data_IF_859395991805
#
_entry.id   IF_859395991805
#
_cell.length_a   1.000
_cell.length_b   1.000
_cell.length_c   1.000
_cell.angle_alpha   90.00
_cell.angle_beta   90.00
_cell.angle_gamma   90.00
#
_symmetry.space_group_name_H-M   'P 1'
#
loop_
_entity.id
_entity.type
_entity.pdbx_description
1 polymer ?
#
# COMPACT_ATOMS: atom_id res chain seq x y z
N UNK A 1 -8.60 -1.39 -2.33
CA UNK A 1 -6.58 -1.25 -2.40
C UNK A 1 -6.54 -0.24 -1.84
N UNK A 2 -6.28 0.88 -2.01
CA UNK A 2 -6.13 2.19 -1.80
C UNK A 2 -6.20 1.91 -0.23
N UNK A 3 -7.16 1.97 0.86
CA UNK A 3 -7.10 1.66 2.05
C UNK A 3 -6.15 0.98 2.64
N UNK A 4 -5.93 0.20 1.95
CA UNK A 4 -4.96 -0.94 3.03
C UNK A 4 -3.63 -0.08 2.41
N UNK A 5 -3.18 0.38 1.23
CA UNK A 5 -2.01 0.47 1.08
C UNK A 5 -2.00 2.02 2.02
N UNK A 6 -2.78 3.22 2.23
CA UNK A 6 -2.48 4.02 3.16
C UNK A 6 -2.60 3.82 4.60
N UNK A 7 -2.40 2.75 5.09
CA UNK A 7 -2.18 2.52 6.59
C UNK A 7 -1.00 2.60 7.03
N UNK A 8 -0.06 1.43 6.23
CA UNK A 8 1.66 1.54 6.29
C UNK A 8 2.27 2.81 6.55
N UNK A 9 1.66 3.82 5.45
CA UNK A 9 2.37 4.96 5.17
C UNK A 9 2.02 5.77 6.84
N UNK A 10 0.97 5.72 6.99
CA UNK A 10 0.85 6.68 8.29
C UNK A 10 1.33 6.46 10.08
N UNK A 11 1.12 4.89 9.69
CA UNK A 11 1.41 3.99 10.95
C UNK A 11 2.84 3.31 11.10
N UNK A 12 3.76 3.60 10.28
CA UNK A 12 5.36 3.04 10.07
C UNK A 12 6.46 4.20 10.69
N UNK A 13 6.06 4.92 10.91
CA UNK A 13 6.66 5.89 11.90
C UNK A 13 6.31 5.76 13.26
N UNK A 14 5.47 5.67 13.89
CA UNK A 14 5.31 5.73 14.96
C UNK A 14 5.19 3.74 15.41
N UNK A 15 5.20 3.07 14.33
CA UNK A 15 5.56 1.60 14.95
C UNK A 15 7.51 1.77 15.21
N UNK A 16 8.06 2.64 14.53
CA UNK A 16 9.34 2.59 13.80
C UNK A 16 9.65 3.16 15.66
N UNK A 17 9.28 4.35 15.81
CA UNK A 17 9.72 5.00 17.46
C UNK A 17 8.91 3.95 18.64
N UNK A 18 7.88 2.68 18.48
CA UNK A 18 7.51 2.75 19.58
C UNK A 18 8.41 0.76 19.67
N UNK A 19 7.51 -0.27 19.17
CA UNK A 19 7.75 -1.94 19.25
C UNK A 19 8.87 -1.88 18.78
N UNK A 20 9.33 -1.25 17.91
CA UNK A 20 10.91 -1.79 17.88
C UNK A 20 11.92 -1.01 17.91
N UNK A 21 12.16 -0.15 19.10
CA UNK A 21 13.32 0.54 19.69
C UNK A 21 14.19 1.34 18.45
N UNK A 22 13.89 1.23 17.60
CA UNK A 22 14.33 2.70 16.76
C UNK A 22 14.96 3.78 17.33
N UNK A 23 16.19 4.66 16.83
CA UNK A 23 16.71 5.74 17.61
C UNK A 23 15.59 6.57 17.46
N UNK A 24 14.97 7.65 18.51
CA UNK A 24 14.37 9.05 17.41
C UNK A 24 15.02 9.43 16.84
N UNK A 25 16.38 9.71 16.30
CA UNK A 25 16.60 10.57 15.31
C UNK A 25 16.78 9.83 14.08
N UNK A 26 15.92 8.39 13.57
CA UNK A 26 16.06 7.68 12.69
C UNK A 26 14.36 7.75 12.29
N UNK A 27 13.51 7.68 13.11
CA UNK A 27 11.73 7.44 12.74
C UNK A 27 11.18 8.23 11.89
N UNK A 28 11.69 9.50 11.79
CA UNK A 28 11.65 10.66 11.46
C UNK A 28 11.74 10.39 9.76
N UNK A 29 12.94 9.51 9.13
CA UNK A 29 12.76 9.53 8.30
C UNK A 29 12.35 8.10 7.50
N UNK A 30 11.47 7.49 7.31
CA UNK A 30 11.45 6.38 7.45
C UNK A 30 9.85 6.43 6.22
N UNK A 31 9.20 7.73 6.74
CA UNK A 31 8.20 8.91 5.64
C UNK A 31 9.31 9.01 4.13
N UNK A 32 9.67 10.00 4.23
CA UNK A 32 11.35 9.86 3.55
C UNK A 32 11.22 9.33 2.23
N UNK A 33 12.23 8.02 3.31
CA UNK A 33 12.66 7.07 2.49
C UNK A 33 11.50 5.93 1.47
N UNK A 34 10.37 5.89 2.26
CA UNK A 34 9.20 5.20 1.67
C UNK A 34 8.63 5.78 0.61
N UNK A 35 8.84 7.41 0.85
CA UNK A 35 8.34 8.36 -0.77
C UNK A 35 9.24 8.22 -1.75
N UNK A 36 10.43 8.13 -1.27
CA UNK A 36 12.19 8.31 -2.10
C UNK A 36 11.63 7.09 -3.43
N UNK A 37 11.57 5.69 -2.38
CA UNK A 37 11.27 4.72 -2.66
C UNK A 37 10.10 4.23 -3.85
N UNK A 38 9.09 5.00 -3.38
CA UNK A 38 8.01 4.62 -4.01
C UNK A 38 8.22 5.48 -5.36
N UNK A 39 8.80 6.49 -5.57
CA UNK A 39 9.32 7.06 -6.64
C UNK A 39 9.93 6.19 -7.93
N UNK A 40 10.85 5.63 -7.65
CA UNK A 40 11.58 4.36 -8.16
C UNK A 40 10.42 3.05 -8.62
N UNK A 41 9.66 2.78 -7.73
CA UNK A 41 8.21 2.03 -7.78
C UNK A 41 7.54 2.00 -8.67
N UNK A 42 7.15 3.69 -9.11
CA UNK A 42 5.78 4.48 -10.31
C UNK A 42 6.74 3.95 -11.50
N UNK A 43 8.27 4.65 -11.54
CA UNK A 43 8.68 4.66 -13.01
C UNK A 43 8.96 3.43 -13.57
N UNK A 44 10.05 2.19 -12.40
CA UNK A 44 10.21 1.10 -13.13
C UNK A 44 9.39 0.34 -13.37
N UNK A 45 7.83 -0.42 -13.16
CA UNK A 45 7.10 -0.83 -13.41
C UNK A 45 5.82 -0.46 -14.19
N UNK A 46 5.40 1.12 -14.26
CA UNK A 46 5.40 1.71 -15.32
C UNK A 46 5.43 1.51 -16.55
N UNK A 47 6.73 1.45 -16.60
CA UNK A 47 7.69 0.98 -18.20
C UNK A 47 7.65 -0.05 -18.59
N UNK A 48 7.67 -0.65 -17.61
CA UNK A 48 7.60 -2.71 -17.79
C UNK A 48 5.91 -3.00 -18.15
N UNK A 49 4.87 -1.76 -17.48
CA UNK A 49 3.64 -2.94 -18.16
C UNK A 49 3.04 -2.24 -19.16
N UNK A 50 3.86 -1.34 -20.09
CA UNK A 50 4.06 -0.88 -21.53
C UNK A 50 4.69 -2.05 -22.09
N UNK A 51 4.82 -3.24 -21.75
CA UNK A 51 5.84 -3.99 -22.47
C UNK A 51 4.60 -5.56 -22.05
N UNK A 52 4.27 -5.72 -21.00
CA UNK A 52 3.84 -6.88 -20.05
C UNK A 52 2.13 -6.76 -20.17
N UNK A 53 1.84 -5.69 -20.21
CA UNK A 53 0.77 -5.13 -20.02
C UNK A 53 0.19 -4.61 -18.71
N UNK A 54 -0.69 -3.55 -18.75
CA UNK A 54 -1.21 -3.20 -17.25
C UNK A 54 -1.73 -4.47 -15.98
N UNK A 55 -2.41 -4.85 -16.60
CA UNK A 55 -3.71 -5.76 -15.95
C UNK A 55 -2.32 -7.40 -14.67
N UNK A 56 -1.13 -7.76 -16.16
CA UNK A 56 -0.27 -8.45 -15.74
C UNK A 56 0.61 -8.15 -14.42
N UNK A 57 0.84 -6.67 -14.73
CA UNK A 57 2.11 -6.58 -13.71
C UNK A 57 1.26 -5.74 -12.60
N UNK A 58 -0.26 -5.38 -12.67
CA UNK A 58 -1.07 -5.19 -10.93
C UNK A 58 -0.75 -6.15 -10.23
N UNK A 59 -1.28 -7.27 -10.68
CA UNK A 59 -2.15 -8.58 -10.14
C UNK A 59 -1.12 -8.94 -8.90
N UNK A 60 0.43 -9.04 -9.70
CA UNK A 60 1.58 -9.57 -9.09
C UNK A 60 1.97 -8.76 -7.81
N UNK A 61 1.91 -7.15 -8.35
CA UNK A 61 2.09 -6.35 -7.42
C UNK A 61 1.17 -5.91 -6.50
N UNK A 62 -0.03 -6.55 -6.07
CA UNK A 62 -1.32 -6.27 -5.34
C UNK A 62 -0.84 -7.52 -4.17
N UNK A 63 -0.27 -8.41 -4.99
CA UNK A 63 -0.91 -9.66 -4.01
C UNK A 63 0.77 -9.46 -3.23
N UNK A 64 1.87 -9.04 -4.16
CA UNK A 64 3.59 -8.99 -2.91
C UNK A 64 3.18 -7.57 -1.90
N UNK A 65 2.80 -6.81 -2.09
CA UNK A 65 2.35 -5.93 -1.08
C UNK A 65 1.38 -6.62 -0.49
N UNK A 66 0.20 -7.07 -0.31
CA UNK A 66 -0.26 -8.12 0.69
C UNK A 66 0.32 -8.56 1.18
N UNK A 67 1.69 -9.56 0.80
CA UNK A 67 2.89 -10.73 1.34
C UNK A 67 3.23 -9.65 2.17
N UNK A 68 3.49 -8.42 1.68
CA UNK A 68 4.84 -7.72 3.15
C UNK A 68 3.56 -7.32 3.69
N UNK A 69 2.53 -6.88 4.15
CA UNK A 69 1.78 -6.51 5.17
C UNK A 69 1.78 -7.35 5.60
N UNK A 70 1.90 -8.86 5.77
CA UNK A 70 1.79 -9.82 6.49
C UNK A 70 3.61 -9.88 7.03
N UNK A 71 4.25 -9.94 6.31
CA UNK A 71 5.75 -10.17 6.71
C UNK A 71 5.70 -8.96 7.53
N UNK A 72 5.33 -7.81 8.00
CA UNK A 72 5.45 -6.80 8.39
C UNK A 72 4.89 -7.00 10.23
N UNK A 73 4.08 -8.32 10.18
CA UNK A 73 3.74 -8.70 11.61
C UNK A 73 5.00 -9.31 12.34
N UNK A 74 5.64 -9.82 11.79
CA UNK A 74 7.28 -10.60 12.10
C UNK A 74 8.27 -9.58 12.38
N UNK A 75 8.06 -8.03 11.87
CA UNK A 75 9.82 -7.26 12.03
C UNK A 75 9.68 -6.93 13.02
N UNK A 76 10.45 -7.15 14.17
CA UNK A 76 11.19 -6.23 15.33
C UNK A 76 12.58 -5.77 15.21
N UNK A 77 12.77 -6.00 14.17
CA UNK A 77 14.28 -5.26 14.09
C UNK A 77 14.38 -4.17 13.30
N UNK A 78 15.23 -2.84 13.68
CA UNK A 78 15.32 -2.18 12.76
C UNK A 78 15.82 -1.66 11.87
N UNK A 79 16.73 -3.35 11.14
CA UNK A 79 17.15 -2.89 9.72
C UNK A 79 16.07 -3.85 9.03
N UNK A 80 15.16 -4.79 9.52
CA UNK A 80 14.55 -5.48 9.36
C UNK A 80 13.08 -4.23 8.84
N UNK A 81 13.04 -3.20 9.37
CA UNK A 81 11.98 -1.95 9.00
C UNK A 81 12.30 -1.53 7.81
N UNK A 82 13.43 -0.98 7.61
CA UNK A 82 13.95 -0.28 6.49
C UNK A 82 13.67 -1.07 5.12
N UNK A 83 14.39 -2.60 5.42
CA UNK A 83 13.96 -3.52 4.25
C UNK A 83 12.52 -3.44 3.87
N UNK A 84 11.71 -3.79 4.94
CA UNK A 84 10.40 -3.61 4.71
C UNK A 84 9.63 -2.30 3.88
N UNK A 85 10.25 -1.06 4.28
CA UNK A 85 9.75 0.16 3.85
C UNK A 85 10.23 0.35 2.54
N UNK A 86 11.33 -0.31 2.11
CA UNK A 86 11.80 -0.27 0.81
C UNK A 86 11.02 -0.95 -0.12
N UNK A 87 11.27 -2.06 -0.25
CA UNK A 87 10.16 -2.98 -0.41
C UNK A 87 8.83 -2.50 -1.00
N UNK A 88 8.34 -2.24 0.49
CA UNK A 88 6.44 -1.52 0.52
C UNK A 88 6.59 -0.59 -0.46
N UNK A 89 7.74 0.83 -0.28
CA UNK A 89 7.32 1.62 -1.07
C UNK A 89 7.45 1.62 -2.79
N UNK A 90 7.42 0.50 -3.45
CA UNK A 90 8.37 0.50 -4.29
C UNK A 90 6.94 -0.48 -5.15
N UNK A 91 6.41 -1.45 -4.09
CA UNK A 91 5.38 -2.37 -4.65
C UNK A 91 4.32 -1.38 -4.80
N UNK A 92 3.85 -0.68 -3.89
CA UNK A 92 2.82 0.33 -3.21
C UNK A 92 2.90 1.52 -4.04
N UNK A 93 3.75 1.40 -4.52
CA UNK A 93 4.02 2.82 -5.85
C UNK A 93 3.55 2.38 -7.20
N UNK A 94 3.86 1.25 -7.47
CA UNK A 94 3.30 0.60 -8.81
C UNK A 94 1.92 0.53 -9.12
N UNK A 95 1.51 0.33 -7.60
CA UNK A 95 0.13 -0.37 -7.70
C UNK A 95 -0.90 1.15 -7.74
N UNK A 96 -0.50 2.10 -7.20
CA UNK A 96 -1.29 3.31 -7.44
C UNK A 96 -0.68 4.06 -8.56
N UNK A 97 0.58 4.18 -9.57
CA UNK A 97 1.05 4.31 -10.68
C UNK A 97 0.09 3.76 -12.26
N UNK A 98 0.13 2.54 -11.47
CA UNK A 98 -0.51 1.63 -12.82
C UNK A 98 -2.20 1.75 -12.47
N UNK A 99 -2.71 1.88 -11.54
CA UNK A 99 -4.14 1.88 -11.24
C UNK A 99 -4.98 2.67 -12.60
N UNK A 100 -5.09 3.81 -13.26
CA UNK A 100 -5.23 4.51 -13.92
C UNK A 100 -4.97 3.84 -15.21
N UNK A 101 -3.77 3.43 -15.90
CA UNK A 101 -3.47 2.31 -16.99
C UNK A 101 -4.19 0.99 -17.02
N UNK A 102 -4.56 0.47 -15.84
CA UNK A 102 -5.36 -0.88 -15.48
C UNK A 102 -6.87 -0.77 -16.00
N UNK A 103 -7.59 0.50 -15.72
CA UNK A 103 -8.87 1.22 -15.84
C UNK A 103 -9.02 1.53 -17.17
N UNK A 104 -8.27 1.92 -18.09
CA UNK A 104 -8.10 2.24 -19.07
C UNK A 104 -8.66 0.83 -20.03
N UNK A 105 -7.13 0.28 -19.63
CA UNK A 105 -7.33 -1.09 -20.48
C UNK A 105 -8.69 -2.21 -20.61
N UNK A 106 -9.44 -1.68 -19.24
CA UNK A 106 -10.34 -2.69 -18.86
C UNK A 106 -11.78 -2.30 -19.59
N UNK A 107 -11.75 -0.46 -20.06
CA UNK A 107 -12.32 0.55 -20.53
C UNK A 107 -12.73 0.20 -22.41
N UNK A 108 -13.90 -0.31 -22.31
CA UNK A 108 -13.71 -0.51 -24.10
C UNK A 108 -14.09 1.02 -25.12
N UNK A 109 -14.88 1.56 -24.33
CA UNK A 109 -14.59 3.12 -25.04
C UNK A 109 -14.16 4.38 -24.55
N UNK A 110 -12.94 4.79 -25.55
CA UNK A 110 -12.14 5.85 -25.00
C UNK A 110 -13.00 6.95 -24.50
N UNK A 111 -14.24 7.66 -24.86
CA UNK A 111 -15.13 8.54 -24.22
C UNK A 111 -15.18 8.56 -22.72
N UNK A 112 -15.43 6.84 -22.36
CA UNK A 112 -15.22 7.00 -21.04
C UNK A 112 -14.44 6.41 -19.97
N UNK A 113 -13.21 6.43 -20.59
CA UNK A 113 -12.15 6.44 -19.86
C UNK A 113 -11.86 7.39 -18.69
N UNK A 114 -11.97 8.51 -18.83
CA UNK A 114 -11.72 9.66 -17.62
C UNK A 114 -13.03 9.47 -16.54
N UNK A 115 -14.24 9.22 -16.83
CA UNK A 115 -15.43 9.49 -16.41
C UNK A 115 -14.58 7.87 -15.13
N UNK A 116 -14.51 6.98 -15.35
CA UNK A 116 -14.50 5.57 -15.01
C UNK A 116 -13.42 5.43 -13.87
N UNK A 117 -12.20 6.20 -14.77
CA UNK A 117 -10.77 6.29 -13.85
C UNK A 117 -10.99 7.64 -12.53
N UNK A 118 -11.96 8.65 -12.74
CA UNK A 118 -12.56 9.57 -11.71
C UNK A 118 -13.35 8.90 -10.92
N UNK A 119 -14.23 7.68 -11.48
CA UNK A 119 -15.42 6.83 -10.20
C UNK A 119 -14.18 5.96 -9.14
N UNK A 120 -13.51 5.41 -10.12
CA UNK A 120 -12.14 4.57 -9.50
C UNK A 120 -11.44 5.61 -8.08
N UNK A 121 -10.88 7.24 -8.76
CA UNK A 121 -10.18 7.49 -7.65
C UNK A 121 -11.34 8.20 -6.51
N UNK A 122 -12.26 8.34 -7.11
CA UNK A 122 -13.38 8.73 -5.88
C UNK A 122 -13.52 7.56 -4.55
N UNK A 123 -14.15 6.69 -4.94
CA UNK A 123 -14.05 5.14 -4.23
C UNK A 123 -12.82 5.22 -3.43
N UNK A 124 -12.01 4.99 -4.19
CA UNK A 124 -10.68 4.98 -3.49
C UNK A 124 -10.16 5.84 -2.40
N UNK A 125 -10.63 7.06 -3.30
CA UNK A 125 -10.54 8.58 -1.94
C UNK A 125 -11.44 8.02 -0.26
N UNK A 126 -12.37 7.86 -0.16
CA UNK A 126 -13.18 7.19 0.52
C UNK A 126 -12.87 6.92 1.15
N UNK A 127 -12.50 5.42 0.41
CA UNK A 127 -11.63 4.15 1.08
C UNK A 127 -10.18 4.88 2.47
N UNK A 128 -9.40 5.37 1.45
CA UNK A 128 -8.30 6.32 2.07
C UNK A 128 -8.90 7.34 3.18
N UNK A 129 -10.16 8.10 3.05
CA UNK A 129 -10.64 8.80 4.00
C UNK A 129 -10.68 8.01 5.34
N UNK A 130 -11.21 6.88 4.89
CA UNK A 130 -11.78 5.90 6.46
C UNK A 130 -10.75 5.05 6.58
N UNK A 131 -9.41 4.32 6.17
CA UNK A 131 -8.79 3.59 6.33
C UNK A 131 -7.59 4.14 7.58
N UNK A 132 -7.27 5.08 7.76
CA UNK A 132 -6.07 5.56 8.89
C UNK A 132 -7.34 5.67 10.25
N UNK A 133 -8.34 6.39 10.08
CA UNK A 133 -9.22 6.49 11.32
C UNK A 133 -9.83 4.98 12.20
N UNK A 134 -9.92 4.10 11.16
CA UNK A 134 -10.47 3.03 11.48
C UNK A 134 -9.37 2.08 11.88
N UNK A 135 -8.03 1.81 11.80
CA UNK A 135 -6.95 1.88 11.76
C UNK A 135 -6.70 2.26 13.09
N UNK A 136 -6.84 3.74 13.40
CA UNK A 136 -6.37 4.37 14.63
C UNK A 136 -7.17 3.91 15.82
N UNK A 137 -8.25 3.96 15.68
CA UNK A 137 -9.63 3.04 16.57
C UNK A 137 -8.93 1.79 17.30
N UNK A 138 -8.63 0.63 16.20
CA UNK A 138 -8.21 -0.62 16.62
C UNK A 138 -6.80 -0.31 17.22
N UNK A 139 -5.54 0.66 17.12
CA UNK A 139 -4.73 1.03 18.01
C UNK A 139 -4.94 1.48 19.56
N UNK A 140 -6.08 2.35 19.74
CA UNK A 140 -6.72 2.73 20.92
C UNK A 140 -7.25 1.61 21.45
N UNK A 141 -8.09 0.79 21.34
CA UNK A 141 -8.77 -0.25 22.14
C UNK A 141 -7.58 -1.51 22.62
N UNK A 142 -6.50 -1.18 22.34
CA UNK A 142 -5.36 -2.17 22.61
C UNK A 142 -4.25 -1.11 23.40
N UNK A 143 -4.16 -0.35 23.95
CA UNK A 143 -3.40 0.14 24.80
C UNK A 143 -2.30 0.56 24.01
N UNK A 144 -2.66 1.10 22.67
CA UNK A 144 -1.12 1.83 22.17
C UNK A 144 -0.23 0.94 21.67
N UNK A 145 -0.12 -0.06 22.29
CA UNK A 145 1.19 -1.51 22.19
C UNK A 145 1.12 -2.12 21.27
N UNK A 146 -0.46 -2.41 20.84
CA UNK A 146 -0.83 -4.01 19.85
C UNK A 146 -0.45 -3.48 18.41
N UNK A 147 0.38 -3.33 17.81
CA UNK A 147 0.06 -2.90 16.34
C UNK A 147 -0.54 -3.98 15.30
N UNK A 148 -0.65 -4.95 16.16
CA UNK A 148 -1.43 -6.06 15.55
C UNK A 148 -2.37 -6.19 14.65
N UNK A 149 -3.44 -5.61 15.21
CA UNK A 149 -4.83 -5.42 14.44
C UNK A 149 -4.69 -4.29 13.58
N UNK A 150 -3.93 -3.65 13.41
CA UNK A 150 -3.86 -3.05 12.04
C UNK A 150 -2.60 -3.51 11.16
N UNK A 151 -2.08 -3.97 10.95
CA UNK A 151 -1.15 -4.67 10.64
C UNK A 151 -2.40 -5.80 10.16
N UNK A 152 -3.01 -6.85 10.67
CA UNK A 152 -3.80 -7.69 10.14
C UNK A 152 -4.93 -7.35 9.55
N UNK A 153 -5.72 -5.79 9.79
CA UNK A 153 -7.01 -4.93 9.21
C UNK A 153 -5.78 -4.44 7.57
N UNK A 154 -5.03 -4.26 7.77
CA UNK A 154 -4.44 -3.80 6.21
C UNK A 154 -3.94 -4.73 5.52
N UNK A 155 -3.87 -5.63 5.89
CA UNK A 155 -3.16 -7.45 5.11
C UNK A 155 -4.38 -7.60 5.00
N UNK A 156 -5.44 -8.06 5.22
CA UNK A 156 -7.08 -8.71 5.00
C UNK A 156 -7.74 -7.95 4.00
N UNK A 157 -7.61 -6.49 4.00
CA UNK A 157 -8.13 -5.54 2.95
C UNK A 157 -7.06 -5.63 1.81
N UNK A 158 -6.06 -5.73 1.39
CA UNK A 158 -4.95 -6.17 0.56
C UNK A 158 -5.57 -7.53 0.24
N UNK A 159 -5.66 -8.81 0.79
CA UNK A 159 -5.73 -9.94 0.35
C UNK A 159 -6.98 -9.97 -0.45
N UNK A 160 -7.91 -9.63 0.19
CA UNK A 160 -9.96 -9.49 -0.08
C UNK A 160 -9.95 -8.54 -1.52
N UNK A 161 -8.83 -7.25 -2.03
CA UNK A 161 -8.58 -6.73 -3.34
C UNK A 161 -7.89 -7.73 -4.08
N UNK A 162 -7.11 -8.38 -4.02
CA UNK A 162 -6.23 -9.37 -4.81
C UNK A 162 -7.02 -10.62 -5.77
N UNK A 163 -8.32 -10.56 -4.47
CA UNK A 163 -9.02 -12.00 -4.58
C UNK A 163 -10.06 -11.65 -5.24
N UNK A 164 -10.51 -10.11 -5.40
CA UNK A 164 -11.87 -9.75 -6.04
C UNK A 164 -11.01 -9.11 -7.59
N UNK A 165 -9.65 -9.11 -7.65
CA UNK A 165 -8.98 -8.95 -8.81
C UNK A 165 -8.56 -9.61 -9.65
N UNK A 166 -8.59 -11.16 -8.70
CA UNK A 166 -8.19 -12.12 -9.71
C UNK A 166 -9.35 -12.84 -10.30
N UNK A 167 -10.70 -12.65 -9.79
CA UNK A 167 -11.93 -13.29 -9.99
C UNK A 167 -12.75 -12.53 -10.74
N UNK A 168 -12.24 -11.36 -11.22
CA UNK A 168 -12.88 -10.31 -12.30
C UNK A 168 -12.42 -10.34 -13.73
#
# INVERSE_FOLDING_TARGET
CLMGIYVPYYYVTSYASGPSHMSEDLSPYMVPILKATSIIGRLVPALLSDYFGPLNMYVPMIFASAVLNFGWIGIHSPASIIVYIVLYGITSGTVVAITPAVVAEITSDPKEVGTRIGMSYFVGGLGMLVGPPVAGRLLDMHDGSYYLGVQLFSACIMCAATMCLVMA
#
